data_IF_410661406285
#
_entry.id   IF_410661406285
#
_cell.length_a   1.000
_cell.length_b   1.000
_cell.length_c   1.000
_cell.angle_alpha   90.00
_cell.angle_beta   90.00
_cell.angle_gamma   90.00
#
_symmetry.space_group_name_H-M   'P 1'
#
loop_
_entity.id
_entity.type
_entity.pdbx_description
1 polymer ?
#
# COMPACT_ATOMS: atom_id res chain seq x y z
N UNK A 1 -15.61 -26.08 17.43
CA UNK A 1 -14.76 -25.98 16.36
C UNK A 1 -14.59 -23.90 16.05
N UNK A 2 -13.65 -23.27 17.27
CA UNK A 2 -13.45 -21.87 16.94
C UNK A 2 -12.31 -22.14 16.90
N UNK A 3 -11.59 -22.14 15.73
CA UNK A 3 -10.47 -22.35 15.46
C UNK A 3 -10.20 -22.39 13.67
N UNK A 4 -11.16 -22.39 12.87
CA UNK A 4 -10.93 -22.64 11.13
C UNK A 4 -10.75 -21.34 10.15
N UNK A 5 -11.35 -20.20 11.42
CA UNK A 5 -11.51 -18.85 10.61
C UNK A 5 -10.47 -17.72 10.89
N UNK A 6 -9.33 -17.37 11.31
CA UNK A 6 -8.34 -16.88 11.23
C UNK A 6 -7.49 -16.43 10.27
N UNK A 7 -7.31 -17.20 9.09
CA UNK A 7 -6.28 -16.94 8.32
C UNK A 7 -6.16 -16.67 6.75
N UNK A 8 -7.72 -16.39 6.36
CA UNK A 8 -7.59 -15.40 5.38
C UNK A 8 -7.57 -13.92 5.80
N UNK A 9 -6.07 -13.64 5.67
CA UNK A 9 -5.73 -12.34 6.72
C UNK A 9 -6.40 -11.32 6.12
N UNK A 10 -6.88 -10.37 6.72
CA UNK A 10 -7.59 -9.11 6.31
C UNK A 10 -6.46 -8.51 5.03
N UNK A 11 -5.67 -8.14 5.72
CA UNK A 11 -4.53 -7.92 4.24
C UNK A 11 -5.11 -8.47 3.09
N UNK A 12 -5.38 -10.09 3.22
CA UNK A 12 -5.65 -10.79 1.35
C UNK A 12 -7.05 -10.20 0.95
N UNK A 13 -7.75 -10.36 1.91
CA UNK A 13 -9.27 -9.66 1.71
C UNK A 13 -9.73 -8.34 1.19
N UNK A 14 -8.31 -7.12 1.63
CA UNK A 14 -8.20 -5.74 0.73
C UNK A 14 -7.75 -5.72 0.27
N UNK A 15 -6.44 -7.01 -0.18
CA UNK A 15 -5.79 -6.86 -1.92
C UNK A 15 -6.76 -7.42 -2.76
N UNK A 16 -7.68 -8.25 -2.21
CA UNK A 16 -8.73 -8.67 -3.33
C UNK A 16 -9.61 -7.64 -3.71
N UNK A 17 -10.22 -6.74 -2.71
CA UNK A 17 -10.94 -5.30 -2.99
C UNK A 17 -10.26 -4.62 -3.75
N UNK A 18 -8.66 -4.47 -3.32
CA UNK A 18 -8.03 -3.66 -4.71
C UNK A 18 -8.03 -4.25 -6.09
N UNK A 19 -7.87 -4.98 -6.17
CA UNK A 19 -8.26 -5.73 -7.37
C UNK A 19 -9.52 -5.76 -8.00
N UNK A 20 -10.48 -5.72 -7.28
CA UNK A 20 -11.72 -5.90 -7.73
C UNK A 20 -12.16 -4.27 -8.34
N UNK A 21 -11.61 -3.37 -7.28
CA UNK A 21 -11.91 -2.15 -8.01
C UNK A 21 -10.77 -1.25 -8.81
N UNK A 22 -9.76 -1.83 -9.40
CA UNK A 22 -8.73 -1.53 -10.40
C UNK A 22 -7.71 -0.68 -9.55
N UNK A 23 -7.28 -0.88 -8.30
CA UNK A 23 -6.46 0.00 -7.40
C UNK A 23 -5.54 -1.10 -7.34
N UNK A 24 -5.56 -2.22 -7.69
CA UNK A 24 -4.29 -2.56 -7.58
C UNK A 24 -3.69 -4.12 -8.65
N UNK A 25 -3.37 -4.56 -9.58
CA UNK A 25 -3.26 -5.43 -10.28
C UNK A 25 -2.04 -6.25 -9.79
N UNK A 26 -1.79 -7.26 -10.36
CA UNK A 26 -0.73 -8.16 -10.41
C UNK A 26 -0.08 -8.68 -11.74
N UNK A 27 1.90 -8.66 -11.85
CA UNK A 27 1.65 -9.48 -13.00
C UNK A 27 1.72 -10.79 -13.44
N UNK A 28 1.52 -11.39 -14.50
CA UNK A 28 1.44 -12.89 -14.75
C UNK A 28 1.74 -13.83 -14.04
N UNK A 29 3.13 -13.82 -13.66
CA UNK A 29 3.83 -14.68 -12.71
C UNK A 29 3.47 -14.01 -11.48
N UNK A 30 2.87 -13.24 -10.65
CA UNK A 30 2.01 -13.06 -9.62
C UNK A 30 3.31 -12.12 -9.21
N UNK A 31 4.54 -12.23 -9.56
CA UNK A 31 5.78 -11.33 -8.45
C UNK A 31 5.66 -10.27 -8.34
N UNK A 32 5.30 -10.03 -8.85
CA UNK A 32 4.80 -8.01 -9.26
C UNK A 32 3.62 -7.76 -8.91
N UNK A 33 3.42 -6.98 -8.24
CA UNK A 33 2.25 -6.17 -8.23
C UNK A 33 2.56 -4.51 -8.63
N UNK A 34 1.42 -3.75 -8.92
CA UNK A 34 1.22 -2.60 -9.39
C UNK A 34 0.01 -1.75 -8.80
N UNK A 35 0.31 -0.85 -8.26
CA UNK A 35 -0.32 0.19 -7.55
C UNK A 35 -1.19 0.87 -8.88
N UNK A 36 -2.05 1.65 -9.23
CA UNK A 36 -3.21 2.80 -9.74
C UNK A 36 -3.30 4.01 -8.55
N UNK A 37 -2.77 4.16 -8.75
CA UNK A 37 -2.66 5.73 -7.41
C UNK A 37 -2.55 7.02 -8.12
N UNK A 38 -1.58 7.86 -7.51
CA UNK A 38 -1.02 9.12 -8.23
C UNK A 38 -0.01 9.31 -9.59
N UNK A 39 0.47 7.77 -9.55
CA UNK A 39 1.71 7.62 -10.71
C UNK A 39 0.90 5.66 -10.57
N UNK A 40 1.43 4.99 -11.65
CA UNK A 40 1.61 3.70 -11.56
C UNK A 40 2.46 3.16 -11.18
N UNK A 41 2.43 2.89 -10.38
CA UNK A 41 3.92 2.01 -8.90
C UNK A 41 3.77 0.78 -9.50
N UNK A 42 5.18 -0.02 -9.77
CA UNK A 42 5.52 -1.62 -9.62
C UNK A 42 6.59 -1.97 -9.08
N UNK A 43 6.26 -2.48 -8.44
CA UNK A 43 7.59 -3.26 -7.34
C UNK A 43 7.37 -5.12 -6.53
N UNK A 44 8.37 -5.55 -6.15
CA UNK A 44 8.28 -7.13 -6.26
C UNK A 44 7.21 -7.59 -4.95
N UNK A 45 6.13 -8.10 -5.25
CA UNK A 45 5.38 -8.74 -4.04
C UNK A 45 6.03 -9.39 -3.20
N UNK A 46 7.10 -9.89 -3.33
CA UNK A 46 8.05 -10.76 -2.68
C UNK A 46 8.99 -10.09 -1.43
N UNK A 47 8.59 -8.33 -1.54
CA UNK A 47 9.44 -7.58 -0.05
C UNK A 47 8.00 -8.34 1.06
N UNK A 48 8.83 -8.38 1.99
CA UNK A 48 8.01 -8.85 2.83
C UNK A 48 6.85 -8.30 3.87
N UNK A 49 7.28 -6.40 3.41
CA UNK A 49 6.05 -5.63 3.76
C UNK A 49 5.03 -5.38 3.00
N UNK A 50 5.07 -6.09 1.50
CA UNK A 50 4.12 -4.95 0.51
C UNK A 50 3.21 -5.93 1.12
N UNK A 51 2.18 -6.81 1.43
CA UNK A 51 1.10 -7.07 1.78
C UNK A 51 0.62 -6.42 2.17
N UNK A 52 1.53 -5.74 3.57
CA UNK A 52 0.69 -5.30 4.46
C UNK A 52 0.19 -3.48 3.95
N UNK A 53 1.82 -2.93 3.10
CA UNK A 53 1.71 -1.87 1.78
C UNK A 53 0.43 -1.75 1.31
N UNK A 54 -0.07 -2.64 0.32
CA UNK A 54 -1.15 -3.35 -0.49
C UNK A 54 -2.43 -3.27 0.43
N UNK A 55 -2.73 -3.73 1.18
CA UNK A 55 -4.06 -3.46 1.77
C UNK A 55 -4.38 -2.41 2.44
N UNK A 56 -3.29 -1.75 2.95
CA UNK A 56 -3.31 -0.45 3.62
C UNK A 56 -4.08 1.12 2.40
N UNK A 57 -3.08 0.56 1.52
CA UNK A 57 -2.99 1.49 0.69
C UNK A 57 -4.65 1.08 0.16
N UNK A 58 -5.36 -0.15 0.19
CA UNK A 58 -7.00 -0.01 -0.19
C UNK A 58 -8.00 0.38 0.64
N UNK A 59 -7.43 0.18 1.76
CA UNK A 59 -8.09 0.75 2.57
C UNK A 59 -8.35 2.25 3.19
N UNK A 60 -7.01 3.13 2.58
CA UNK A 60 -7.31 4.08 2.76
C UNK A 60 -8.01 4.73 1.97
N UNK A 61 -7.89 3.89 -0.13
CA UNK A 61 -9.02 4.51 -0.83
C UNK A 61 -10.14 4.22 -0.48
N UNK A 62 -10.76 2.87 -0.25
CA UNK A 62 -11.85 2.71 0.00
C UNK A 62 -12.97 2.76 1.17
N UNK A 63 -12.13 3.01 2.35
CA UNK A 63 -12.45 2.50 3.17
C UNK A 63 -12.63 4.50 4.26
N UNK A 64 -11.60 4.89 4.18
CA UNK A 64 -10.99 6.21 4.32
C UNK A 64 -11.25 7.04 3.45
N UNK A 65 -11.76 6.90 2.02
CA UNK A 65 -12.03 7.97 0.98
C UNK A 65 -10.87 9.41 0.67
N UNK A 66 -9.49 8.28 0.60
CA UNK A 66 -8.75 9.50 0.25
C UNK A 66 -8.67 9.09 -1.27
N UNK A 67 -8.69 10.46 -2.06
CA UNK A 67 -8.56 9.83 -3.69
C UNK A 67 -6.66 9.19 -4.03
N UNK A 68 -7.46 8.33 -4.62
CA UNK A 68 -6.16 7.42 -5.10
C UNK A 68 -5.00 8.30 -6.14
N UNK A 69 -5.31 9.52 -6.33
CA UNK A 69 -4.66 10.51 -7.49
C UNK A 69 -3.92 11.25 -5.96
N UNK A 70 -3.91 10.90 -4.62
CA UNK A 70 -3.28 12.43 -3.91
C UNK A 70 -2.35 11.07 -3.28
N UNK A 71 -2.97 9.38 -3.73
CA UNK A 71 -1.38 8.83 -2.53
C UNK A 71 -0.42 8.91 -3.49
N UNK A 72 1.02 8.28 -2.89
CA UNK A 72 2.26 7.99 -3.98
C UNK A 72 2.79 6.93 -3.04
N UNK A 73 3.75 5.98 -3.98
CA UNK A 73 4.08 5.11 -2.77
C UNK A 73 5.82 4.90 -3.15
N UNK A 74 6.48 4.49 -1.90
CA UNK A 74 7.90 4.36 -2.29
C UNK A 74 8.76 6.20 -2.42
N UNK A 75 7.86 7.08 -1.68
CA UNK A 75 8.17 8.60 -2.00
C UNK A 75 9.57 8.56 -1.19
N UNK A 76 10.50 9.27 -2.19
CA UNK A 76 11.75 9.56 -1.52
C UNK A 76 11.50 11.19 -0.60
N UNK A 77 12.09 11.07 0.37
CA UNK A 77 12.25 12.20 1.23
C UNK A 77 13.55 13.00 1.38
N UNK A 78 13.86 14.13 0.71
CA UNK A 78 14.61 15.42 0.22
C UNK A 78 15.84 15.21 2.19
N UNK A 79 15.21 14.95 2.82
CA UNK A 79 15.63 15.29 4.25
C UNK A 79 16.15 14.71 5.12
N UNK A 80 16.58 13.06 4.53
CA UNK A 80 17.13 12.13 5.12
C UNK A 80 18.19 11.41 4.75
N UNK A 81 19.44 11.72 5.42
CA UNK A 81 20.65 10.61 4.50
C UNK A 81 20.85 9.94 5.93
N UNK A 82 20.74 7.91 4.94
CA UNK A 82 20.87 7.59 4.23
C UNK A 82 19.50 8.13 3.57
N UNK A 83 19.25 8.26 1.96
CA UNK A 83 17.93 7.96 1.24
C UNK A 83 16.94 6.85 2.00
N UNK A 84 16.06 7.86 2.78
CA UNK A 84 14.92 7.19 3.18
C UNK A 84 13.59 7.76 2.25
N UNK A 85 13.09 6.30 2.04
CA UNK A 85 11.69 6.38 1.19
C UNK A 85 10.26 5.74 2.29
N UNK A 86 9.79 6.87 2.40
CA UNK A 86 8.32 6.84 2.55
C UNK A 86 7.38 5.46 1.66
N UNK A 87 6.72 4.69 3.04
CA UNK A 87 6.30 3.52 2.39
C UNK A 87 4.68 4.08 1.53
N UNK A 88 3.66 4.83 2.28
CA UNK A 88 2.86 5.96 1.18
C UNK A 88 2.22 6.98 1.95
N UNK A 89 2.40 7.65 0.78
CA UNK A 89 2.11 9.43 1.18
C UNK A 89 0.78 9.77 0.80
N UNK A 90 0.05 10.41 1.97
CA UNK A 90 -1.39 10.88 1.02
C UNK A 90 -0.87 12.67 1.35
N UNK A 91 -1.72 13.49 -0.11
CA UNK A 91 -1.42 14.59 0.03
C UNK A 91 -2.63 15.21 -0.12
N UNK A 92 -2.42 16.55 0.85
CA UNK A 92 -3.36 17.74 1.00
C UNK A 92 -4.07 17.96 -0.55
N UNK A 93 -3.33 18.22 -1.25
CA UNK A 93 -3.49 18.66 -2.29
C UNK A 93 -3.15 17.60 -3.81
N UNK A 94 -3.86 18.43 -4.66
CA UNK A 94 -3.90 17.70 -6.33
C UNK A 94 -2.21 17.63 -6.75
N UNK A 95 -1.59 18.69 -6.83
CA UNK A 95 -0.03 18.49 -6.74
C UNK A 95 0.99 18.04 -6.49
N UNK A 96 0.19 17.72 -5.23
CA UNK A 96 1.30 16.24 -4.45
C UNK A 96 2.72 16.95 -3.98
N UNK A 97 1.96 18.03 -2.84
CA UNK A 97 3.38 19.31 -2.67
C UNK A 97 3.37 19.18 -0.72
N UNK A 98 2.00 19.07 -0.80
CA UNK A 98 1.88 19.13 1.13
C UNK A 98 1.86 17.49 1.56
N UNK A 99 2.43 16.90 2.32
CA UNK A 99 2.04 15.56 2.46
C UNK A 99 1.27 16.05 3.69
N UNK A 100 0.27 15.11 3.99
CA UNK A 100 -0.96 15.19 5.15
C UNK A 100 -1.00 13.73 5.84
N UNK A 101 -0.34 12.70 4.93
CA UNK A 101 -0.13 11.61 6.00
C UNK A 101 0.90 10.76 5.50
N UNK A 102 1.96 10.36 6.38
CA UNK A 102 2.80 9.16 6.02
C UNK A 102 2.40 7.74 7.15
N UNK A 103 2.34 7.15 6.20
CA UNK A 103 2.45 5.43 6.24
C UNK A 103 3.55 4.51 6.13
N UNK A 104 4.27 4.19 7.10
CA UNK A 104 5.17 3.18 7.34
C UNK A 104 4.31 2.25 7.63
N UNK A 105 4.83 1.10 6.33
CA UNK A 105 4.55 -0.93 6.65
C UNK A 105 6.05 -1.20 7.74
N UNK A 106 5.25 -2.58 8.00
CA UNK A 106 6.28 -3.44 8.84
C UNK A 106 5.67 -5.00 8.30
N UNK A 107 6.41 -5.37 8.45
CA UNK A 107 5.77 -6.97 7.97
C UNK A 107 4.74 -7.69 8.71
N UNK A 108 3.98 -8.72 8.54
CA UNK A 108 2.90 -9.15 9.26
C UNK A 108 3.62 -9.76 11.45
N UNK A 109 4.52 -10.54 11.42
CA UNK A 109 5.24 -11.02 12.01
C UNK A 109 5.94 -10.34 12.91
N UNK A 110 5.88 -8.98 13.14
CA UNK A 110 6.33 -8.12 14.58
C UNK A 110 5.62 -8.90 15.59
N UNK A 111 6.61 -9.77 16.34
CA UNK A 111 6.31 -10.36 17.72
C UNK A 111 7.27 -9.17 18.20
N UNK A 112 6.16 -8.24 19.25
CA UNK A 112 6.92 -7.44 20.42
C UNK A 112 7.76 -7.96 21.61
#
# INVERSE_FOLDING_TARGET
MIEIVEKDTIFYENITRGIENNLISFSEDGNRIVYNCSRNYSTSFKNPEEKVRASYFVELVLDYLYPKEKIDIEVKVERRTPDDRADIVVYEDEKLKSPFLVVETKKMNFRF
#
